data_IF_191256372557
#
_entry.id   IF_191256372557
#
_cell.length_a   1.000
_cell.length_b   1.000
_cell.length_c   1.000
_cell.angle_alpha   90.00
_cell.angle_beta   90.00
_cell.angle_gamma   90.00
#
_symmetry.space_group_name_H-M   'P 1'
#
loop_
_entity.id
_entity.type
_entity.pdbx_description
1 polymer ?
#
# COMPACT_ATOMS: atom_id res chain seq x y z
N UNK A 1 -13.27 -21.41 16.63
CA UNK A 1 -14.00 -19.87 16.38
C UNK A 1 -13.13 -19.70 14.66
N UNK A 2 -14.13 -19.82 13.49
CA UNK A 2 -13.51 -19.54 12.23
C UNK A 2 -13.38 -17.79 12.25
N UNK A 3 -12.49 -17.07 11.42
CA UNK A 3 -11.75 -15.90 11.35
C UNK A 3 -11.61 -15.64 9.72
N UNK A 4 -12.35 -15.06 8.87
CA UNK A 4 -12.01 -15.29 7.35
C UNK A 4 -11.61 -13.51 6.90
N UNK A 5 -10.54 -13.47 6.46
CA UNK A 5 -10.24 -12.59 6.63
C UNK A 5 -9.51 -12.55 4.67
N UNK A 6 -9.99 -11.55 4.43
CA UNK A 6 -9.25 -10.78 2.38
C UNK A 6 -8.03 -10.06 2.97
N UNK A 7 -7.39 -10.55 1.79
CA UNK A 7 -5.95 -10.01 1.63
C UNK A 7 -5.15 -9.79 0.26
N UNK A 8 -4.50 -8.75 -0.24
CA UNK A 8 -3.55 -9.43 -1.54
C UNK A 8 -2.65 -10.13 -1.49
N UNK A 9 -2.24 -10.74 -1.99
CA UNK A 9 -1.68 -11.63 -2.32
C UNK A 9 0.33 -11.75 -1.47
N UNK A 10 0.71 -10.97 -1.78
CA UNK A 10 2.05 -10.48 -1.11
C UNK A 10 2.22 -8.93 -0.48
N UNK A 11 2.67 -8.58 0.76
CA UNK A 11 2.97 -9.29 1.50
C UNK A 11 1.76 -9.76 2.24
N UNK A 12 0.71 -9.31 2.45
CA UNK A 12 -0.75 -9.40 3.17
C UNK A 12 -0.97 -11.03 3.26
N UNK A 13 -1.56 -11.69 2.54
CA UNK A 13 -1.58 -13.11 2.67
C UNK A 13 -0.80 -13.88 3.29
N UNK A 14 0.66 -13.68 2.80
CA UNK A 14 1.82 -14.24 3.05
C UNK A 14 2.09 -14.02 4.97
N UNK A 15 1.76 -13.45 5.49
CA UNK A 15 1.67 -12.55 6.58
C UNK A 15 1.15 -13.38 7.83
N UNK A 16 -0.59 -13.49 6.86
CA UNK A 16 -1.69 -13.73 7.51
C UNK A 16 -1.65 -15.54 7.67
N UNK A 17 -0.92 -16.00 6.63
CA UNK A 17 -0.17 -17.74 6.59
C UNK A 17 0.40 -18.30 7.75
N UNK A 18 1.38 -16.60 8.10
CA UNK A 18 2.54 -17.42 8.78
C UNK A 18 1.38 -17.00 10.65
N UNK A 19 0.86 -16.11 10.31
CA UNK A 19 0.00 -16.07 11.59
C UNK A 19 -0.70 -17.24 11.94
N UNK A 20 -1.37 -18.26 10.57
CA UNK A 20 -2.74 -19.34 11.11
C UNK A 20 -2.42 -20.50 12.47
N UNK A 21 -1.06 -20.61 12.59
CA UNK A 21 -0.62 -21.80 13.61
C UNK A 21 -0.59 -21.02 14.85
N UNK A 22 -0.43 -19.75 14.97
CA UNK A 22 -0.36 -19.03 16.14
C UNK A 22 -1.82 -18.93 16.52
N UNK A 23 -3.06 -18.34 15.68
CA UNK A 23 -4.07 -17.70 15.75
C UNK A 23 -4.77 -19.32 16.33
N UNK A 24 -4.26 -20.48 15.46
CA UNK A 24 -4.87 -21.92 16.31
C UNK A 24 -4.38 -22.43 17.41
N UNK A 25 -3.39 -21.77 18.36
CA UNK A 25 -3.30 -22.15 19.45
C UNK A 25 -4.10 -21.28 20.49
N UNK A 26 -4.81 -20.28 19.96
CA UNK A 26 -5.86 -19.52 20.67
C UNK A 26 -6.90 -19.94 20.08
N UNK A 27 -7.86 -20.86 19.38
CA UNK A 27 -8.85 -21.27 19.43
C UNK A 27 -9.29 -20.92 17.92
N UNK A 28 -8.74 -20.25 17.02
CA UNK A 28 -9.57 -19.10 16.14
C UNK A 28 -8.53 -19.82 14.63
N UNK A 29 -10.12 -20.74 13.96
CA UNK A 29 -9.74 -21.24 12.79
C UNK A 29 -9.50 -20.05 11.69
N UNK A 30 -8.08 -19.26 11.11
CA UNK A 30 -7.90 -18.51 10.22
C UNK A 30 -8.05 -18.92 8.88
N UNK A 31 -8.93 -18.24 7.69
CA UNK A 31 -9.20 -18.66 6.31
C UNK A 31 -8.80 -17.47 5.41
N UNK A 32 -8.10 -17.16 4.50
CA UNK A 32 -7.59 -16.49 4.05
C UNK A 32 -7.79 -16.64 2.94
N UNK A 33 -8.92 -15.05 2.45
CA UNK A 33 -9.02 -15.08 0.70
C UNK A 33 -8.60 -13.98 -0.23
N UNK A 34 -7.76 -14.75 -0.50
CA UNK A 34 -6.87 -13.51 -1.54
C UNK A 34 -7.31 -12.66 -2.33
N UNK A 35 -7.17 -11.34 -3.05
CA UNK A 35 -7.56 -10.65 -3.86
C UNK A 35 -6.55 -10.06 -4.95
N UNK A 36 -6.97 -10.34 -6.18
CA UNK A 36 -6.00 -9.44 -7.32
C UNK A 36 -6.21 -7.86 -7.22
N UNK A 37 -7.26 -7.04 -6.75
CA UNK A 37 -7.40 -5.65 -6.86
C UNK A 37 -7.54 -5.45 -5.47
N UNK A 38 -7.72 -4.08 -5.51
CA UNK A 38 -8.10 -2.78 -4.10
C UNK A 38 -9.61 -2.28 -4.23
N UNK A 39 -10.44 -3.01 -4.70
CA UNK A 39 -11.79 -2.64 -4.69
C UNK A 39 -12.52 -3.84 -4.07
N UNK A 40 -12.67 -5.04 -4.68
CA UNK A 40 -13.52 -5.76 -4.06
C UNK A 40 -13.04 -6.69 -2.59
N UNK A 41 -11.98 -6.21 -2.14
CA UNK A 41 -11.56 -6.56 -0.38
C UNK A 41 -12.60 -5.37 0.61
N UNK A 42 -13.07 -4.46 0.30
CA UNK A 42 -13.93 -3.55 1.20
C UNK A 42 -15.24 -3.55 0.30
N UNK A 43 -15.74 -3.91 -0.38
CA UNK A 43 -16.83 -4.79 -1.16
C UNK A 43 -16.98 -6.05 -0.09
N UNK A 44 -16.45 -6.95 0.14
CA UNK A 44 -16.21 -8.21 0.42
C UNK A 44 -16.87 -8.03 1.77
N UNK A 45 -16.01 -6.84 2.38
CA UNK A 45 -16.49 -6.89 3.95
C UNK A 45 -17.19 -6.17 4.21
N UNK A 46 -17.97 -5.47 3.36
CA UNK A 46 -19.26 -4.79 3.28
C UNK A 46 -20.49 -5.61 3.20
N UNK A 47 -20.48 -6.78 2.01
CA UNK A 47 -21.56 -7.81 2.36
C UNK A 47 -20.93 -8.85 3.50
N UNK A 48 -20.30 -8.78 4.49
CA UNK A 48 -19.80 -9.61 5.16
C UNK A 48 -19.29 -11.16 4.75
N UNK A 49 -18.60 -11.33 3.61
CA UNK A 49 -18.36 -12.32 3.03
C UNK A 49 -16.80 -12.20 3.64
N UNK A 50 -16.49 -11.41 4.41
CA UNK A 50 -15.30 -11.56 5.24
C UNK A 50 -15.69 -10.94 6.81
N UNK A 51 -14.79 -11.07 8.17
CA UNK A 51 -14.88 -10.61 9.02
C UNK A 51 -13.52 -9.49 9.33
N UNK A 52 -12.86 -9.86 8.00
CA UNK A 52 -12.02 -8.28 7.99
C UNK A 52 -11.32 -8.71 6.79
N UNK A 53 -10.35 -6.85 6.79
CA UNK A 53 -9.41 -7.32 5.95
C UNK A 53 -7.89 -6.70 5.82
N UNK A 54 -7.19 -7.24 4.93
CA UNK A 54 -6.03 -6.74 5.44
C UNK A 54 -4.70 -6.54 4.17
N UNK A 55 -5.00 -5.17 3.41
CA UNK A 55 -4.15 -4.85 2.47
C UNK A 55 -4.33 -3.39 1.85
N UNK A 56 -4.64 -2.41 2.58
CA UNK A 56 -5.08 -1.24 2.53
C UNK A 56 -4.00 -0.42 3.78
N UNK A 57 -4.16 0.88 3.55
CA UNK A 57 -3.32 1.98 4.34
C UNK A 57 -4.85 3.17 4.22
N UNK A 58 -4.56 3.57 5.21
CA UNK A 58 -5.59 4.99 6.38
C UNK A 58 -6.40 5.33 4.89
N UNK A 59 -5.47 6.69 4.24
CA UNK A 59 -5.62 7.35 3.35
C UNK A 59 -6.85 6.53 2.44
N UNK A 60 -6.63 5.25 1.77
CA UNK A 60 -7.07 4.72 1.10
C UNK A 60 -8.60 4.13 1.37
N UNK A 61 -8.41 3.69 3.01
CA UNK A 61 -9.76 3.52 3.72
C UNK A 61 -10.87 4.37 3.61
N UNK A 62 -10.12 5.57 4.51
CA UNK A 62 -10.86 7.14 4.28
C UNK A 62 -11.51 7.66 3.12
N UNK A 63 -10.97 7.24 1.88
CA UNK A 63 -11.52 7.65 0.65
C UNK A 63 -12.92 6.70 0.25
N UNK A 64 -12.57 5.58 0.48
CA UNK A 64 -13.27 4.00 0.39
C UNK A 64 -14.68 4.49 0.78
N UNK A 65 -14.77 4.85 2.68
CA UNK A 65 -15.94 5.22 3.01
C UNK A 65 -16.40 6.10 2.77
N UNK A 66 -15.26 6.92 2.43
CA UNK A 66 -16.40 8.52 1.79
C UNK A 66 -16.98 8.41 0.94
N UNK A 67 -16.59 7.97 0.02
CA UNK A 67 -17.09 7.31 -1.80
C UNK A 67 -18.12 6.77 -1.71
N UNK A 68 -17.77 5.62 -0.88
CA UNK A 68 -19.07 4.63 -1.20
C UNK A 68 -19.77 4.39 0.14
N UNK A 69 -19.77 5.43 1.17
CA UNK A 69 -20.52 4.71 2.32
C UNK A 69 -20.26 3.74 3.48
N UNK A 70 -18.82 3.17 3.49
CA UNK A 70 -18.99 1.96 4.10
C UNK A 70 -18.92 2.45 5.57
N UNK A 71 -19.30 1.43 6.37
CA UNK A 71 -19.04 1.65 7.42
C UNK A 71 -18.47 0.88 8.53
N UNK A 72 -16.86 1.14 8.43
CA UNK A 72 -15.93 0.44 8.73
C UNK A 72 -14.86 1.54 9.66
N UNK A 73 -13.96 0.77 10.22
CA UNK A 73 -12.97 1.11 11.34
C UNK A 73 -11.74 0.40 11.33
N UNK A 74 -10.62 1.11 11.69
CA UNK A 74 -8.98 0.64 11.88
C UNK A 74 -8.99 -0.51 13.37
N UNK A 75 -9.10 -1.87 13.32
CA UNK A 75 -8.53 -2.55 14.03
C UNK A 75 -6.88 -2.32 14.78
N UNK A 76 -6.41 -2.23 14.03
CA UNK A 76 -4.97 -1.74 14.04
C UNK A 76 -4.06 -1.84 13.12
N UNK A 77 -3.01 -1.08 12.97
CA UNK A 77 -1.64 -0.92 12.35
C UNK A 77 -1.01 -1.99 12.26
N UNK A 78 -0.44 -2.34 11.28
CA UNK A 78 0.46 -3.75 11.07
C UNK A 78 2.20 -2.77 10.81
N UNK A 79 1.85 -2.74 9.25
CA UNK A 79 3.10 -2.71 8.48
C UNK A 79 3.38 -1.38 7.94
N UNK A 80 4.25 -0.74 7.46
CA UNK A 80 4.43 0.16 6.38
C UNK A 80 4.80 -0.64 4.81
N UNK A 81 4.63 -0.18 3.87
CA UNK A 81 5.35 -0.77 2.53
C UNK A 81 5.72 0.47 1.63
N UNK A 82 7.08 0.77 2.21
CA UNK A 82 7.43 2.50 1.46
C UNK A 82 7.35 2.09 0.01
N UNK A 83 6.50 2.71 -0.92
CA UNK A 83 6.62 3.00 -2.58
C UNK A 83 7.45 3.21 -3.12
N UNK A 84 7.88 2.55 -4.06
CA UNK A 84 8.82 3.38 -5.15
C UNK A 84 8.35 3.60 -6.82
N UNK A 85 9.22 4.44 -7.10
CA UNK A 85 9.41 5.19 -8.56
C UNK A 85 11.18 3.95 -9.14
N UNK A 86 10.44 3.58 -10.33
CA UNK A 86 10.92 2.48 -10.92
C UNK A 86 11.47 3.30 -12.35
N UNK A 87 12.55 2.94 -12.99
CA UNK A 87 12.67 3.14 -14.27
C UNK A 87 13.70 2.60 -14.76
N UNK A 88 13.30 1.68 -16.21
CA UNK A 88 13.98 0.85 -16.81
C UNK A 88 15.84 2.00 -18.00
N UNK A 89 14.96 3.12 -17.92
CA UNK A 89 15.69 3.92 -19.06
C UNK A 89 16.71 5.27 -17.80
N UNK A 90 16.33 5.76 -16.74
CA UNK A 90 17.83 6.75 -15.97
C UNK A 90 17.61 5.89 -14.54
N UNK A 91 18.72 5.94 -13.87
CA UNK A 91 19.35 5.73 -12.52
C UNK A 91 18.95 6.93 -11.86
N UNK A 92 18.37 7.52 -11.81
CA UNK A 92 17.46 8.75 -10.63
C UNK A 92 16.82 9.60 -11.33
N UNK A 93 16.14 10.09 -10.31
CA UNK A 93 14.82 11.24 -10.90
C UNK A 93 15.45 12.72 -11.42
N UNK A 94 16.48 12.87 -11.13
CA UNK A 94 17.39 13.57 -11.57
C UNK A 94 17.81 13.70 -13.28
N UNK A 95 18.34 12.40 -13.40
CA UNK A 95 18.48 12.51 -14.63
C UNK A 95 16.98 11.67 -15.80
N UNK A 96 15.82 12.72 -15.18
CA UNK A 96 14.66 12.17 -15.97
C UNK A 96 14.72 13.58 -17.14
N UNK A 97 14.64 13.83 -17.65
CA UNK A 97 14.46 14.36 -19.28
C UNK A 97 13.47 15.65 -19.22
N UNK A 98 13.28 16.80 -19.57
CA UNK A 98 12.65 17.64 -19.75
C UNK A 98 11.14 17.20 -20.67
N UNK A 99 10.27 17.21 -20.06
CA UNK A 99 8.80 16.45 -20.59
C UNK A 99 8.44 15.07 -20.56
N UNK A 100 9.18 14.36 -19.01
CA UNK A 100 9.36 12.90 -19.01
C UNK A 100 8.00 12.71 -18.23
N UNK A 101 7.42 11.39 -18.98
CA UNK A 101 6.51 11.04 -18.38
C UNK A 101 6.46 9.86 -17.06
N UNK A 102 5.71 10.21 -16.04
CA UNK A 102 5.46 9.69 -14.73
C UNK A 102 4.22 8.88 -14.68
N UNK A 103 4.61 7.68 -14.58
CA UNK A 103 3.22 6.78 -14.62
C UNK A 103 2.85 6.29 -13.24
N UNK A 104 1.81 6.13 -12.91
CA UNK A 104 1.20 6.18 -11.42
C UNK A 104 0.15 5.49 -11.91
N UNK A 105 -0.64 4.83 -10.77
CA UNK A 105 -2.60 4.19 -10.26
C UNK A 105 -2.84 4.67 -10.82
N UNK A 106 -4.57 4.19 -11.00
CA UNK A 106 -6.00 5.45 -11.30
C UNK A 106 -6.27 5.51 -9.60
N UNK A 107 -5.54 5.22 -8.95
CA UNK A 107 -6.01 5.58 -7.31
C UNK A 107 -5.60 6.86 -6.95
N UNK A 108 -5.90 7.48 -6.61
CA UNK A 108 -6.10 9.47 -6.10
C UNK A 108 -5.43 9.11 -4.85
N UNK A 109 -5.48 8.33 -3.97
CA UNK A 109 -4.66 8.16 -2.79
C UNK A 109 -3.42 7.87 -3.11
N UNK A 110 -2.30 7.44 -4.85
CA UNK A 110 -1.29 7.13 -4.50
C UNK A 110 -0.86 8.45 -5.14
N UNK A 111 -1.53 9.48 -5.77
CA UNK A 111 -0.35 10.61 -6.29
C UNK A 111 -0.13 11.53 -5.56
N UNK A 112 -0.24 11.69 -3.89
CA UNK A 112 -0.04 12.04 -3.29
C UNK A 112 1.53 11.87 -3.05
N UNK A 113 1.64 10.71 -2.98
CA UNK A 113 2.48 9.46 -2.49
C UNK A 113 3.51 10.26 -3.55
N UNK A 114 3.27 10.26 -4.70
CA UNK A 114 4.23 10.06 -5.92
C UNK A 114 4.68 11.49 -6.43
N UNK A 115 3.68 12.63 -5.75
CA UNK A 115 4.21 13.88 -5.16
C UNK A 115 5.05 13.97 -4.27
N UNK A 116 4.96 13.70 -3.22
CA UNK A 116 5.99 13.73 -2.35
C UNK A 116 7.42 13.09 -2.41
N UNK A 117 7.15 12.19 -2.83
CA UNK A 117 8.91 11.55 -3.46
C UNK A 117 9.78 12.32 -4.28
N UNK A 118 8.80 13.21 -5.30
CA UNK A 118 9.35 14.07 -6.46
C UNK A 118 9.78 15.37 -5.75
N UNK A 119 8.66 15.45 -4.66
CA UNK A 119 8.93 16.80 -3.92
C UNK A 119 10.67 16.80 -3.09
N UNK A 120 10.54 15.92 -2.59
CA UNK A 120 11.70 15.50 -1.50
C UNK A 120 12.87 15.02 -2.26
N UNK A 121 12.63 14.97 -2.81
CA UNK A 121 13.76 14.84 -4.53
C UNK A 121 14.74 16.08 -4.42
N UNK A 122 13.53 17.09 -4.43
CA UNK A 122 14.35 18.38 -5.27
C UNK A 122 13.73 18.46 -6.78
N UNK A 123 12.67 17.60 -7.26
CA UNK A 123 12.34 17.75 -8.54
C UNK A 123 11.63 18.35 -9.07
N UNK A 124 9.86 18.97 -7.92
CA UNK A 124 8.77 19.32 -8.23
C UNK A 124 8.82 19.94 -6.89
N UNK A 125 7.58 21.26 -7.22
CA UNK A 125 7.33 21.48 -5.62
C UNK A 125 5.68 21.33 -5.73
N UNK A 126 4.97 21.09 -4.48
CA UNK A 126 3.60 20.85 -5.01
C UNK A 126 2.79 22.99 -3.98
N UNK A 127 2.15 23.26 -4.43
CA UNK A 127 1.84 24.54 -3.82
C UNK A 127 1.71 23.96 -2.43
N UNK A 128 1.45 25.15 -1.48
CA UNK A 128 1.95 25.77 0.08
C UNK A 128 0.11 25.33 0.62
N UNK A 129 0.15 24.93 1.62
CA UNK A 129 -1.19 24.28 2.23
C UNK A 129 -2.08 23.55 1.62
N UNK A 130 -1.69 22.38 0.65
CA UNK A 130 -2.23 21.45 -0.06
C UNK A 130 -1.92 20.44 1.05
N UNK A 131 -3.40 19.41 1.24
CA UNK A 131 -2.82 18.10 2.27
C UNK A 131 -2.03 17.28 1.31
N UNK A 132 -0.80 16.62 1.70
CA UNK A 132 -0.02 15.71 1.11
C UNK A 132 -0.72 14.27 0.71
N UNK A 133 -1.72 13.75 1.43
CA UNK A 133 -2.44 12.54 1.05
C UNK A 133 -3.59 12.85 0.10
N UNK A 134 -4.12 14.23 -0.53
CA UNK A 134 -4.68 14.58 -1.03
C UNK A 134 -4.20 15.53 -2.43
N UNK A 135 -3.07 15.08 -2.20
CA UNK A 135 -2.36 16.25 -3.73
C UNK A 135 -2.60 15.06 -4.96
N UNK A 136 -3.07 16.24 -5.92
CA UNK A 136 -3.03 15.41 -7.35
C UNK A 136 -1.86 16.24 -7.83
N UNK A 137 -1.79 15.63 -9.49
CA UNK A 137 -0.53 16.82 -10.61
C UNK A 137 -1.35 17.98 -10.51
N UNK A 138 -2.75 18.43 -10.71
CA UNK A 138 -3.37 20.10 -10.43
C UNK A 138 -2.94 20.73 -9.31
N UNK A 139 -2.16 20.45 -8.45
CA UNK A 139 -1.43 20.83 -7.03
C UNK A 139 -0.05 21.37 -7.13
N UNK A 140 0.30 21.09 -8.25
CA UNK A 140 1.71 21.42 -8.65
C UNK A 140 2.11 22.72 -9.21
N UNK A 141 2.84 23.63 -7.87
CA UNK A 141 2.86 24.96 -8.44
C UNK A 141 4.72 24.92 -9.14
N UNK A 142 5.29 24.29 -8.89
CA UNK A 142 6.83 24.53 -9.98
C UNK A 142 7.22 23.40 -10.18
N UNK A 143 7.17 22.80 -11.73
CA UNK A 143 7.65 21.64 -12.54
C UNK A 143 8.74 21.91 -13.47
N UNK A 144 9.80 22.38 -12.79
CA UNK A 144 11.05 22.64 -13.94
C UNK A 144 10.88 21.87 -14.90
N UNK A 145 10.97 20.33 -14.92
CA UNK A 145 11.32 19.37 -15.99
C UNK A 145 10.30 19.32 -16.65
N UNK A 146 8.75 19.76 -16.34
CA UNK A 146 7.60 19.94 -17.26
C UNK A 146 7.33 18.49 -17.29
N UNK A 147 7.38 17.49 -16.36
CA UNK A 147 7.17 16.04 -15.96
C UNK A 147 5.71 16.45 -16.91
N UNK A 148 5.20 14.89 -16.81
CA UNK A 148 3.78 15.02 -17.52
C UNK A 148 3.42 13.61 -17.03
N UNK A 149 2.14 13.62 -16.04
CA UNK A 149 1.45 12.54 -15.23
C UNK A 149 0.65 11.62 -16.19
N UNK A 150 0.52 10.04 -16.38
CA UNK A 150 0.24 9.16 -16.51
C UNK A 150 -0.71 8.68 -14.91
N UNK A 151 -2.37 8.48 -15.30
CA UNK A 151 -2.59 8.37 -14.03
C UNK A 151 -3.92 7.36 -14.08
N UNK A 152 -4.19 7.17 -15.31
CA UNK A 152 -5.28 6.16 -15.82
C UNK A 152 -4.98 4.26 -15.51
N UNK A 153 -3.97 3.87 -15.24
CA UNK A 153 -3.47 3.02 -15.19
C UNK A 153 -3.98 1.82 -13.80
N UNK A 154 -4.63 0.60 -13.85
CA UNK A 154 -4.72 -0.39 -12.91
C UNK A 154 -3.38 -0.52 -11.91
N UNK A 155 -3.65 -0.81 -10.87
CA UNK A 155 -2.75 -0.86 -9.69
C UNK A 155 -1.77 -1.87 -10.05
N UNK A 156 -2.61 -3.01 -10.50
CA UNK A 156 -1.92 -4.56 -10.70
C UNK A 156 -1.07 -4.49 -12.27
N UNK A 157 -0.97 -3.27 -13.27
CA UNK A 157 -0.64 -3.76 -14.14
C UNK A 157 0.35 -2.62 -14.11
N UNK A 158 0.77 -2.45 -13.59
CA UNK A 158 1.95 -1.31 -13.30
C UNK A 158 3.33 -2.33 -13.66
N UNK A 159 3.63 -3.25 -12.86
CA UNK A 159 4.98 -3.52 -13.01
C UNK A 159 4.77 -4.19 -14.66
N UNK A 160 3.77 -4.17 -15.29
CA UNK A 160 3.82 -5.07 -16.69
C UNK A 160 4.36 -3.73 -17.20
N UNK A 161 3.58 -2.47 -17.15
CA UNK A 161 4.09 -0.98 -17.72
C UNK A 161 5.67 -1.03 -17.68
N UNK A 162 6.16 -1.26 -16.43
CA UNK A 162 7.40 -1.08 -16.30
C UNK A 162 8.45 -2.11 -17.09
N UNK A 163 7.57 -3.24 -17.06
CA UNK A 163 8.60 -4.36 -17.86
C UNK A 163 8.84 -3.85 -19.37
N UNK A 164 7.39 -3.22 -19.72
CA UNK A 164 7.42 -2.77 -20.72
C UNK A 164 8.26 -1.36 -21.44
N UNK A 165 8.86 -0.60 -20.79
CA UNK A 165 9.38 0.22 -21.03
C UNK A 165 8.37 1.58 -20.67
N UNK A 166 7.22 1.41 -20.77
CA UNK A 166 6.41 2.31 -21.18
C UNK A 166 6.59 3.95 -20.09
N UNK A 167 6.91 4.75 -20.62
CA UNK A 167 6.95 6.33 -19.61
C UNK A 167 8.37 6.09 -19.57
N UNK A 168 8.82 6.91 -18.60
CA UNK A 168 9.90 7.69 -18.11
C UNK A 168 10.10 6.51 -17.14
N UNK A 169 9.52 6.67 -15.97
CA UNK A 169 9.62 6.17 -14.59
C UNK A 169 8.27 5.41 -14.31
N UNK A 170 7.88 4.94 -13.52
CA UNK A 170 6.90 4.32 -12.93
C UNK A 170 6.93 4.01 -11.57
N UNK A 171 5.78 4.82 -10.90
CA UNK A 171 5.25 4.44 -9.43
C UNK A 171 4.69 2.97 -9.55
N UNK A 172 5.28 2.20 -8.60
CA UNK A 172 4.66 1.05 -8.50
C UNK A 172 4.44 0.71 -7.22
N UNK A 173 2.98 0.50 -6.38
CA UNK A 173 2.45 0.19 -5.72
C UNK A 173 3.47 -1.16 -5.05
N UNK A 174 3.75 -1.52 -3.75
CA UNK A 174 4.78 -2.15 -3.65
C UNK A 174 4.36 -3.59 -3.31
N UNK A 175 3.49 -4.01 -2.92
CA UNK A 175 2.89 -5.32 -2.79
C UNK A 175 2.63 -6.15 -4.14
N UNK A 176 2.31 -5.04 -5.32
CA UNK A 176 2.51 -5.67 -6.85
C UNK A 176 3.89 -5.61 -7.31
N UNK A 177 4.65 -4.78 -6.41
CA UNK A 177 6.20 -4.60 -6.86
C UNK A 177 6.92 -6.10 -6.34
N UNK A 178 6.50 -6.01 -5.26
CA UNK A 178 7.42 -7.50 -4.68
C UNK A 178 6.52 -8.84 -4.89
N UNK A 179 5.40 -9.04 -5.24
CA UNK A 179 5.00 -10.17 -6.15
C UNK A 179 5.40 -10.43 -7.66
N UNK A 180 6.28 -9.17 -8.37
CA UNK A 180 6.42 -9.46 -9.78
C UNK A 180 8.27 -9.60 -9.45
N UNK A 181 8.44 -9.30 -8.18
CA UNK A 181 9.90 -9.88 -8.00
C UNK A 181 10.83 -8.73 -7.92
N UNK A 182 10.29 -7.40 -7.95
CA UNK A 182 11.11 -6.29 -7.82
C UNK A 182 11.39 -6.26 -6.03
N UNK A 183 12.54 -5.45 -6.07
CA UNK A 183 12.85 -5.16 -4.08
C UNK A 183 12.58 -3.28 -4.37
N UNK A 184 11.52 -2.86 -3.55
CA UNK A 184 11.50 -1.61 -3.40
C UNK A 184 13.05 -0.74 -2.86
N UNK A 185 13.48 -1.61 -1.94
CA UNK A 185 15.06 -0.49 -1.30
C UNK A 185 15.85 -0.99 -2.57
N UNK A 186 15.75 -2.18 -3.53
CA UNK A 186 17.06 -2.73 -4.28
C UNK A 186 16.76 -1.82 -5.62
N UNK A 187 15.78 -1.56 -6.32
CA UNK A 187 14.96 -1.94 -7.39
C UNK A 187 14.90 -0.40 -7.97
N UNK A 188 14.53 0.52 -6.82
CA UNK A 188 13.39 1.66 -7.39
C UNK A 188 14.61 2.91 -6.90
N UNK A 189 14.50 3.85 -8.09
CA UNK A 189 15.01 4.99 -7.96
C UNK A 189 14.94 6.07 -6.88
N UNK A 190 14.18 6.02 -6.76
CA UNK A 190 13.28 6.75 -5.46
C UNK A 190 12.59 6.20 -4.73
N UNK A 191 12.42 6.00 -3.41
CA UNK A 191 11.53 5.60 -2.40
C UNK A 191 11.07 6.51 -1.07
N UNK A 192 9.89 5.77 -1.03
CA UNK A 192 9.03 6.88 0.36
C UNK A 192 10.22 6.43 1.40
N UNK A 193 10.32 7.73 2.62
CA UNK A 193 10.55 7.22 3.51
C UNK A 193 9.40 6.14 4.65
N UNK A 194 10.34 5.98 5.69
CA UNK A 194 9.31 4.87 7.23
C UNK A 194 8.64 5.92 7.62
N UNK A 195 8.87 7.57 7.58
CA UNK A 195 7.91 8.26 7.92
C UNK A 195 6.32 8.58 7.78
N UNK A 196 6.45 7.74 6.81
CA UNK A 196 5.18 7.97 5.94
C UNK A 196 3.63 7.63 6.55
N UNK A 197 2.70 8.30 6.53
CA UNK A 197 1.64 8.12 7.40
C UNK A 197 0.67 7.34 6.53
N UNK A 198 1.05 6.32 5.97
CA UNK A 198 0.63 4.97 5.00
C UNK A 198 0.68 3.76 5.32
N UNK A 199 0.92 3.87 6.98
CA UNK A 199 0.60 2.49 7.82
C UNK A 199 -0.68 1.47 6.89
N UNK A 200 -0.23 0.19 6.34
CA UNK A 200 -1.26 -1.14 6.18
C UNK A 200 -1.86 -1.30 7.22
N UNK A 201 -3.27 -1.40 7.58
CA UNK A 201 -4.06 -1.85 8.20
C UNK A 201 -5.25 -3.51 8.39
N UNK A 202 -5.65 -3.92 9.51
CA UNK A 202 -6.37 -4.42 9.23
C UNK A 202 -8.03 -3.93 9.32
N UNK A 203 -8.88 -3.64 8.33
CA UNK A 203 -9.89 -3.33 8.65
C UNK A 203 -11.55 -4.06 9.19
N UNK A 204 -12.38 -3.87 10.05
CA UNK A 204 -13.22 -4.16 10.05
C UNK A 204 -14.40 -3.47 9.95
N UNK A 205 -16.33 -3.86 10.17
CA UNK A 205 -17.01 -3.38 10.29
C UNK A 205 -17.21 -2.53 11.60
N UNK A 206 -17.73 -1.40 11.44
CA UNK A 206 -17.68 -0.98 12.97
C UNK A 206 -18.90 -1.44 13.82
N UNK A 207 -17.88 -1.34 14.90
CA UNK A 207 -18.26 -1.77 16.10
C UNK A 207 -17.70 -3.60 16.55
N UNK A 208 -16.92 -4.13 15.33
CA UNK A 208 -16.44 -5.23 15.36
C UNK A 208 -14.83 -5.57 16.15
N UNK A 209 -13.85 -3.88 16.19
CA UNK A 209 -12.62 -4.22 16.77
C UNK A 209 -12.48 -4.77 17.55
N UNK A 210 -13.34 -4.49 18.69
CA UNK A 210 -13.49 -5.27 20.13
C UNK A 210 -13.87 -6.48 20.56
N UNK A 211 -13.95 -7.30 19.21
CA UNK A 211 -14.56 -8.50 19.18
C UNK A 211 -12.89 -9.62 19.24
N UNK A 212 -13.19 -10.42 20.47
CA UNK A 212 -12.16 -11.35 20.26
C UNK A 212 -11.54 -11.95 19.79
N UNK A 213 -11.73 -12.30 18.89
CA UNK A 213 -11.23 -12.88 17.51
C UNK A 213 -10.52 -12.06 16.64
N UNK A 214 -10.84 -10.34 17.07
CA UNK A 214 -10.36 -9.46 15.83
C UNK A 214 -8.90 -8.99 17.10
N UNK A 215 -9.38 -9.28 18.13
CA UNK A 215 -7.98 -8.68 19.16
C UNK A 215 -7.03 -9.85 18.78
N UNK A 216 -7.23 -11.21 19.13
CA UNK A 216 -5.86 -12.07 18.87
C UNK A 216 -5.25 -11.71 17.34
N UNK A 217 -5.86 -11.56 16.27
CA UNK A 217 -5.75 -11.26 14.96
C UNK A 217 -4.68 -10.34 15.14
N UNK A 218 -4.92 -8.85 15.68
CA UNK A 218 -4.02 -7.79 15.80
C UNK A 218 -2.71 -7.97 16.56
N UNK A 219 -3.27 -8.79 17.90
CA UNK A 219 -2.21 -9.14 19.11
C UNK A 219 -1.26 -9.91 17.81
N UNK A 220 -1.50 -11.07 17.42
CA UNK A 220 -1.10 -12.12 16.69
C UNK A 220 0.56 -11.12 15.65
N UNK A 221 -0.56 -10.64 14.63
CA UNK A 221 0.02 -9.49 13.71
C UNK A 221 0.83 -8.75 14.42
N UNK A 222 1.40 -8.17 16.15
CA UNK A 222 2.16 -7.79 16.81
C UNK A 222 3.35 -8.68 17.35
N UNK A 223 2.88 -9.96 17.13
CA UNK A 223 3.93 -10.33 17.84
C UNK A 223 5.50 -10.58 17.30
N UNK A 224 6.13 -10.70 17.93
CA UNK A 224 7.87 -10.96 18.21
C UNK A 224 8.12 -11.97 16.84
N UNK A 225 7.30 -13.08 16.84
CA UNK A 225 7.14 -14.04 15.53
C UNK A 225 7.31 -13.56 14.34
N UNK A 226 5.88 -12.55 14.01
CA UNK A 226 4.79 -12.35 12.67
C UNK A 226 6.39 -11.11 12.55
N UNK A 227 7.14 -9.88 13.58
CA UNK A 227 7.76 -9.00 13.25
C UNK A 227 9.37 -9.66 12.83
N UNK A 228 9.47 -10.46 12.81
CA UNK A 228 10.58 -11.08 13.08
C UNK A 228 10.59 -12.03 11.71
N UNK A 229 9.50 -12.81 11.21
CA UNK A 229 9.40 -13.14 9.84
C UNK A 229 9.12 -11.56 9.05
N UNK A 230 8.38 -11.03 8.87
CA UNK A 230 8.57 -10.07 8.18
C UNK A 230 9.52 -9.15 7.96
N UNK A 231 10.72 -8.72 8.95
CA UNK A 231 12.51 -8.24 8.91
C UNK A 231 12.41 -9.10 8.32
N UNK A 232 12.84 -10.45 8.14
CA UNK A 232 13.43 -11.63 7.51
C UNK A 232 13.07 -12.14 6.09
N UNK A 233 11.70 -12.36 5.96
CA UNK A 233 11.31 -12.53 4.59
C UNK A 233 11.29 -10.86 3.40
N UNK A 234 10.87 -10.12 3.68
CA UNK A 234 11.13 -8.93 2.59
C UNK A 234 12.09 -7.65 3.07
N UNK A 235 13.18 -7.88 4.00
CA UNK A 235 14.35 -7.40 4.03
C UNK A 235 14.41 -5.84 3.78
N UNK A 236 13.47 -4.98 4.79
CA UNK A 236 13.33 -3.94 4.46
C UNK A 236 11.98 -3.21 3.57
N UNK A 237 11.62 -4.24 2.46
CA UNK A 237 10.69 -3.68 1.45
C UNK A 237 9.11 -3.89 2.25
N UNK A 238 9.07 -4.43 3.37
CA UNK A 238 8.09 -4.27 4.65
C UNK A 238 8.53 -4.24 5.98
N UNK A 239 8.26 -2.88 6.68
CA UNK A 239 8.10 -2.55 7.87
C UNK A 239 7.87 -2.50 8.83
N UNK A 240 7.09 -3.48 9.96
CA UNK A 240 6.29 -3.61 11.11
C UNK A 240 6.98 -2.37 11.52
N UNK A 241 5.12 -2.37 12.15
CA UNK A 241 4.62 -1.03 12.86
C UNK A 241 4.47 -1.24 14.11
N UNK A 242 4.11 -0.71 15.29
CA UNK A 242 3.74 -0.63 16.94
C UNK A 242 2.99 0.45 16.79
N UNK A 243 1.36 0.05 17.31
CA UNK A 243 0.77 1.10 17.62
C UNK A 243 1.09 2.50 18.16
#
# INVERSE_FOLDING_TARGET
KKLVVGASNVPHAEILEKAKPLLEKKGIELEVKKFQDYVLPNKSLADKDLDANYFQHIPYLEKEIKDKKYDFEVAGKIHLEPIGVYSQKYKSLKELPDGATIIMSNSVADHGRGLAILQKEGILKVKDGVDPVKATPKDIADNPKNLKFKTDIEPGLLPQVYNNKEGDAVLINSNYAIDAKLNPEKDAIAIEGNDSPYANIVAVRKGDKDKKEIKALVEVLHSKEIEDFINKEYKGAVVPVKE
#
